data_IF_005963824535
#
_entry.id   IF_005963824535
#
_cell.length_a   1.000
_cell.length_b   1.000
_cell.length_c   1.000
_cell.angle_alpha   90.00
_cell.angle_beta   90.00
_cell.angle_gamma   90.00
#
_symmetry.space_group_name_H-M   'P 1'
#
loop_
_entity.id
_entity.type
_entity.pdbx_description
1 polymer ?
#
# COMPACT_ATOMS: atom_id res chain seq x y z
N UNK A 1 45.06 21.82 25.55
CA UNK A 1 45.41 22.33 24.61
C UNK A 1 44.80 23.73 23.77
N UNK A 2 44.77 24.57 24.19
CA UNK A 2 44.39 25.75 23.23
C UNK A 2 44.95 25.67 21.81
N UNK A 3 44.20 27.64 20.97
CA UNK A 3 43.09 28.33 21.47
C UNK A 3 42.77 28.95 20.04
N UNK A 4 41.43 29.59 20.12
CA UNK A 4 41.99 30.98 19.40
C UNK A 4 41.05 30.77 17.73
N UNK A 5 40.48 31.85 17.22
CA UNK A 5 39.86 33.51 17.87
C UNK A 5 38.46 34.05 17.04
N UNK A 6 38.02 34.80 17.27
CA UNK A 6 36.89 35.92 16.53
C UNK A 6 37.58 36.73 15.48
N UNK A 7 37.00 37.53 14.50
CA UNK A 7 36.96 37.95 13.37
C UNK A 7 37.75 39.16 12.77
N UNK A 8 38.39 39.81 11.86
CA UNK A 8 38.05 40.57 11.21
C UNK A 8 38.67 41.16 9.50
N UNK A 9 38.04 41.43 8.58
CA UNK A 9 38.20 42.15 7.44
C UNK A 9 39.01 43.46 7.55
N UNK A 10 40.40 43.49 6.58
CA UNK A 10 39.32 44.20 4.98
C UNK A 10 40.41 44.03 3.87
N UNK A 11 39.33 44.76 2.90
CA UNK A 11 39.80 45.62 1.91
C UNK A 11 41.15 45.57 0.33
N UNK A 12 40.59 45.81 -0.64
CA UNK A 12 41.56 46.22 -2.04
C UNK A 12 42.88 45.42 -2.54
N UNK A 13 42.28 44.88 -3.77
CA UNK A 13 41.94 45.98 -5.07
C UNK A 13 43.01 46.16 -6.33
N UNK A 14 43.12 46.09 -7.42
CA UNK A 14 43.57 46.20 -8.80
C UNK A 14 43.99 44.75 -9.13
N UNK A 15 44.16 44.21 -11.17
CA UNK A 15 43.40 44.76 -11.65
C UNK A 15 44.23 44.45 -13.24
N UNK A 16 43.44 43.48 -14.23
CA UNK A 16 43.62 43.28 -15.57
C UNK A 16 44.71 42.06 -15.86
N UNK A 17 44.00 41.02 -16.46
CA UNK A 17 43.78 40.58 -17.63
C UNK A 17 43.63 39.82 -18.32
N UNK A 18 42.49 40.05 -19.31
CA UNK A 18 42.21 38.88 -20.18
C UNK A 18 41.95 37.14 -19.93
N UNK A 19 40.64 36.92 -20.80
CA UNK A 19 40.42 36.05 -21.97
C UNK A 19 39.89 34.65 -21.15
N UNK A 20 38.94 33.61 -21.24
CA UNK A 20 38.07 33.72 -21.88
C UNK A 20 37.13 32.59 -21.53
N UNK A 21 35.91 32.92 -21.78
CA UNK A 21 34.53 31.83 -22.22
C UNK A 21 33.62 31.15 -21.46
N UNK A 22 32.68 31.98 -21.12
CA UNK A 22 31.29 31.10 -20.63
C UNK A 22 30.29 32.06 -20.42
N UNK A 23 29.42 32.81 -20.99
CA UNK A 23 27.79 33.17 -21.45
C UNK A 23 26.89 32.25 -20.29
N UNK A 24 26.56 33.12 -19.79
CA UNK A 24 25.58 34.28 -20.19
C UNK A 24 23.90 33.48 -19.92
N UNK A 25 22.83 34.20 -19.21
CA UNK A 25 21.36 33.40 -18.93
C UNK A 25 21.11 33.13 -17.14
N UNK A 26 21.27 34.08 -15.97
CA UNK A 26 19.42 34.63 -16.44
C UNK A 26 19.61 35.64 -15.37
N UNK A 27 19.20 37.22 -16.06
CA UNK A 27 18.50 38.19 -15.60
C UNK A 27 18.20 38.62 -16.69
N UNK A 28 16.06 39.58 -16.63
CA UNK A 28 15.74 39.73 -17.52
C UNK A 28 14.57 38.77 -18.16
N UNK A 29 13.47 38.47 -17.49
CA UNK A 29 11.83 38.45 -18.26
C UNK A 29 11.17 38.27 -17.32
N UNK A 30 10.85 39.10 -16.36
CA UNK A 30 9.70 39.62 -15.88
C UNK A 30 8.78 40.45 -17.09
N UNK A 31 7.60 39.92 -17.32
CA UNK A 31 6.31 39.88 -17.55
C UNK A 31 5.61 39.34 -18.96
N UNK A 32 4.48 38.45 -18.04
CA UNK A 32 3.39 38.42 -19.41
C UNK A 32 2.25 37.50 -18.26
N UNK A 33 1.03 38.54 -18.01
CA UNK A 33 0.02 37.78 -17.63
C UNK A 33 -1.30 37.90 -18.54
N UNK A 34 -1.21 37.00 -18.59
CA UNK A 34 -2.50 36.59 -19.34
C UNK A 34 -3.13 35.10 -19.58
N UNK A 35 -4.35 34.81 -18.48
CA UNK A 35 -5.60 34.38 -18.82
C UNK A 35 -5.83 32.90 -19.47
N UNK A 36 -6.74 31.89 -18.89
CA UNK A 36 -7.11 31.11 -19.35
C UNK A 36 -6.76 29.29 -18.50
N UNK A 37 -7.39 28.69 -17.65
CA UNK A 37 -7.62 27.42 -18.12
C UNK A 37 -6.72 26.18 -16.73
N UNK A 38 -7.46 26.12 -15.61
CA UNK A 38 -7.01 24.88 -15.18
C UNK A 38 -5.71 25.16 -13.97
N UNK A 39 -6.43 24.99 -12.49
CA UNK A 39 -5.79 24.71 -11.52
C UNK A 39 -5.06 23.14 -11.20
N UNK A 40 -4.16 22.97 -12.15
CA UNK A 40 -3.64 22.12 -12.32
C UNK A 40 -3.29 21.30 -10.53
N UNK A 41 -3.26 20.50 -10.37
CA UNK A 41 -3.01 19.61 -9.07
C UNK A 41 -1.77 19.06 -8.84
N UNK A 42 -1.06 20.15 -8.47
CA UNK A 42 0.94 19.99 -8.55
C UNK A 42 1.46 19.70 -7.44
N UNK A 43 0.34 18.70 -6.72
CA UNK A 43 1.00 17.73 -5.59
C UNK A 43 0.19 16.79 -4.88
N UNK A 44 -0.36 16.11 -5.87
CA UNK A 44 -0.53 14.86 -5.54
C UNK A 44 0.60 13.85 -5.76
N UNK A 45 1.50 13.56 -5.35
CA UNK A 45 2.13 12.91 -5.45
C UNK A 45 1.43 11.56 -5.52
N UNK A 46 2.33 10.59 -6.61
CA UNK A 46 1.45 9.40 -6.88
C UNK A 46 1.38 8.32 -6.14
N UNK A 47 -0.01 7.62 -6.37
CA UNK A 47 -0.48 6.71 -5.21
C UNK A 47 0.89 5.96 -5.02
N UNK A 48 1.11 5.44 -3.66
CA UNK A 48 2.07 4.50 -3.56
C UNK A 48 1.69 3.26 -4.31
N UNK A 49 3.08 3.00 -4.79
CA UNK A 49 3.61 1.76 -5.93
C UNK A 49 2.70 0.93 -5.00
N UNK A 50 1.71 -0.29 -5.90
CA UNK A 50 1.11 -1.21 -5.56
C UNK A 50 2.13 -2.75 -5.47
N UNK A 51 2.32 -3.40 -4.45
CA UNK A 51 2.72 -4.61 -3.88
C UNK A 51 2.32 -5.95 -5.03
N UNK A 52 1.23 -6.01 -5.00
CA UNK A 52 0.40 -7.24 -5.91
C UNK A 52 0.16 -6.67 -6.96
N UNK A 53 -0.51 -7.23 -8.41
CA UNK A 53 -0.81 -6.83 -9.18
C UNK A 53 -2.11 -7.32 -9.43
N UNK A 54 -2.68 -8.39 -9.12
CA UNK A 54 -3.55 -9.67 -9.13
C UNK A 54 -3.55 -10.24 -8.19
N UNK A 55 -4.91 -10.66 -7.15
CA UNK A 55 -5.30 -12.03 -6.19
C UNK A 55 -6.03 -13.00 -7.24
N UNK A 56 -5.82 -14.04 -6.97
CA UNK A 56 -6.33 -15.09 -6.84
C UNK A 56 -7.04 -15.79 -5.74
N UNK A 57 -8.47 -15.74 -5.75
CA UNK A 57 -9.47 -15.76 -4.50
C UNK A 57 -10.41 -16.73 -5.13
N UNK A 58 -10.94 -17.93 -4.74
CA UNK A 58 -11.52 -19.48 -5.33
C UNK A 58 -11.23 -19.23 -6.73
N UNK A 59 -12.62 -19.33 -7.49
CA UNK A 59 -12.70 -19.21 -9.28
C UNK A 59 -11.97 -17.93 -9.91
N UNK A 60 -12.03 -16.86 -9.07
CA UNK A 60 -11.72 -15.28 -9.36
C UNK A 60 -10.56 -14.97 -9.58
N UNK A 61 -9.97 -14.35 -10.90
CA UNK A 61 -8.49 -13.53 -11.06
C UNK A 61 -9.15 -11.76 -10.39
N UNK A 62 -8.83 -10.90 -9.57
CA UNK A 62 -9.37 -9.98 -9.47
C UNK A 62 -7.97 -8.78 -9.42
N UNK A 63 -8.11 -8.21 -10.00
CA UNK A 63 -6.80 -6.53 -10.03
C UNK A 63 -6.61 -5.98 -8.87
N UNK A 64 -5.54 -5.85 -8.49
CA UNK A 64 -5.26 -5.12 -7.34
C UNK A 64 -5.64 -3.19 -6.53
N UNK A 65 -6.04 -2.32 -6.30
CA UNK A 65 -5.66 -1.34 -6.56
C UNK A 65 -4.61 -0.49 -5.85
N UNK A 66 -4.29 -0.78 -4.65
CA UNK A 66 -3.76 -0.48 -3.23
C UNK A 66 -2.65 -1.39 -3.08
N UNK A 67 -1.36 -0.51 -2.45
CA UNK A 67 -0.34 -1.42 -1.48
C UNK A 67 -1.30 -2.31 -0.30
N UNK A 68 -1.21 -3.50 -0.15
CA UNK A 68 -0.74 -3.86 1.45
C UNK A 68 -0.07 -4.90 1.92
N UNK A 69 0.50 -4.68 2.95
CA UNK A 69 1.75 -4.85 3.31
C UNK A 69 1.50 -6.89 4.08
N UNK A 70 1.22 -7.36 3.27
CA UNK A 70 1.63 -8.43 3.12
C UNK A 70 3.20 -8.79 3.35
N UNK A 71 3.88 -9.79 4.28
CA UNK A 71 4.64 -10.51 4.80
C UNK A 71 5.23 -11.11 3.67
N UNK A 72 5.74 -10.99 2.58
CA UNK A 72 5.87 -11.99 1.22
C UNK A 72 7.66 -11.98 0.99
N UNK A 73 8.19 -13.11 0.85
CA UNK A 73 9.43 -12.88 0.41
C UNK A 73 9.86 -12.07 -0.64
N UNK A 74 9.14 -11.41 -1.61
CA UNK A 74 9.29 -10.50 -2.66
C UNK A 74 8.60 -9.31 -2.13
N UNK A 75 9.71 -8.45 -2.48
CA UNK A 75 8.62 -6.64 -2.87
C UNK A 75 7.56 -7.01 -3.14
N UNK A 76 7.73 -7.30 -4.46
CA UNK A 76 6.64 -7.45 -5.28
C UNK A 76 6.26 -8.89 -5.62
N UNK A 77 4.87 -8.92 -6.00
CA UNK A 77 4.42 -9.91 -6.92
C UNK A 77 3.00 -9.58 -7.88
N UNK A 78 3.60 -10.71 -8.94
CA UNK A 78 2.35 -10.55 -9.99
C UNK A 78 1.15 -10.79 -9.38
N UNK A 79 1.13 -12.35 -9.05
CA UNK A 79 0.08 -12.94 -8.68
C UNK A 79 0.16 -13.38 -7.20
N UNK A 80 -1.08 -13.25 -6.19
CA UNK A 80 -0.98 -13.14 -4.98
C UNK A 80 -2.08 -14.37 -4.64
N UNK A 81 -2.40 -15.87 -4.12
CA UNK A 81 -3.16 -16.58 -4.37
C UNK A 81 -3.49 -16.35 -2.50
N UNK A 82 -4.67 -16.78 -2.44
CA UNK A 82 -5.58 -16.64 -1.57
C UNK A 82 -7.00 -17.88 -1.35
N UNK A 83 -6.72 -18.67 -0.20
CA UNK A 83 -7.67 -19.48 0.02
C UNK A 83 -9.22 -18.94 0.43
N UNK A 84 -9.78 -19.53 0.06
CA UNK A 84 -11.60 -18.42 -0.29
C UNK A 84 -11.81 -18.72 1.45
N UNK A 85 -11.56 -20.14 2.15
CA UNK A 85 -12.39 -20.58 3.25
C UNK A 85 -11.30 -20.20 4.85
N UNK A 86 -9.69 -20.22 4.63
CA UNK A 86 -9.10 -19.70 5.82
C UNK A 86 -8.32 -18.39 5.25
N UNK A 87 -8.10 -17.77 3.88
CA UNK A 87 -7.60 -16.63 3.65
C UNK A 87 -6.17 -16.37 3.85
N UNK A 88 -5.76 -18.01 3.88
CA UNK A 88 -4.12 -18.09 3.81
C UNK A 88 -3.65 -17.67 2.34
N UNK A 89 -2.59 -17.14 2.52
CA UNK A 89 -1.81 -16.40 1.47
C UNK A 89 -0.36 -16.64 0.84
N UNK A 90 -0.45 -17.05 -0.37
CA UNK A 90 0.77 -17.56 -0.80
C UNK A 90 1.25 -16.70 -2.11
N UNK A 91 2.39 -16.78 -2.52
CA UNK A 91 2.76 -16.33 -4.04
C UNK A 91 3.53 -17.72 -4.59
N UNK A 92 3.83 -19.00 -3.79
CA UNK A 92 3.78 -20.24 -5.05
C UNK A 92 2.43 -20.99 -4.99
N UNK A 93 1.77 -21.16 -6.44
CA UNK A 93 1.23 -21.61 -6.81
C UNK A 93 0.85 -23.54 -6.77
N UNK A 94 1.65 -23.79 -6.18
CA UNK A 94 2.38 -25.24 -5.77
C UNK A 94 1.63 -25.46 -4.30
N UNK A 95 2.59 -24.39 -3.21
CA UNK A 95 1.63 -24.90 -2.06
C UNK A 95 0.06 -24.13 -2.02
N UNK A 96 -0.58 -23.23 -2.87
CA UNK A 96 -1.83 -22.81 -3.21
C UNK A 96 -2.22 -24.54 -3.12
N UNK A 97 -2.08 -24.98 -4.34
CA UNK A 97 -2.77 -26.75 -4.66
C UNK A 97 -2.66 -27.37 -3.73
N UNK A 98 -1.57 -27.64 -2.95
CA UNK A 98 -1.71 -28.63 -2.19
C UNK A 98 -2.58 -27.67 -0.89
N UNK A 99 -2.51 -26.62 -0.47
CA UNK A 99 -2.96 -26.21 0.80
C UNK A 99 -4.86 -26.45 0.32
N UNK A 100 -5.47 -26.34 -0.73
CA UNK A 100 -6.73 -26.63 -1.20
C UNK A 100 -6.97 -28.00 -1.58
N UNK A 101 -5.85 -28.81 -1.84
CA UNK A 101 -5.94 -30.63 -2.05
C UNK A 101 -5.90 -31.44 -0.42
N UNK A 102 -5.39 -30.57 0.32
CA UNK A 102 -5.08 -31.33 1.86
C UNK A 102 -5.13 -30.72 3.17
N UNK A 103 -4.56 -29.36 3.23
CA UNK A 103 -4.38 -28.84 4.09
C UNK A 103 -5.40 -28.00 5.29
N UNK A 104 -6.20 -27.26 4.01
CA UNK A 104 -7.87 -26.55 4.16
C UNK A 104 -8.80 -27.08 5.13
N UNK A 105 -8.59 -27.12 6.53
CA UNK A 105 -9.88 -28.11 6.92
C UNK A 105 -11.00 -27.18 7.01
N UNK A 106 -10.89 -25.80 6.43
CA UNK A 106 -12.26 -25.17 7.09
C UNK A 106 -12.89 -24.67 5.39
N UNK A 107 -14.39 -25.17 5.94
CA UNK A 107 -15.36 -24.43 4.89
C UNK A 107 -16.38 -23.32 4.92
N UNK A 108 -16.15 -22.48 6.57
CA UNK A 108 -16.86 -21.34 6.54
C UNK A 108 -16.31 -20.86 7.19
N UNK A 109 -16.03 -19.32 7.05
CA UNK A 109 -15.75 -18.84 8.18
C UNK A 109 -15.53 -18.61 9.77
N UNK A 110 -14.69 -18.63 11.00
CA UNK A 110 -14.64 -18.76 11.93
C UNK A 110 -15.64 -17.82 12.47
N UNK A 111 -16.15 -18.11 13.98
CA UNK A 111 -16.94 -17.42 14.74
C UNK A 111 -18.34 -18.07 14.59
N UNK A 112 -18.93 -17.12 14.57
CA UNK A 112 -21.02 -17.73 14.86
C UNK A 112 -22.06 -16.99 13.66
N UNK A 113 -22.26 -18.11 13.55
CA UNK A 113 -23.56 -17.68 11.98
C UNK A 113 -24.84 -16.94 12.77
N UNK A 114 -24.82 -15.37 12.94
CA UNK A 114 -25.83 -14.93 13.63
C UNK A 114 -27.28 -14.88 13.05
N UNK A 115 -26.87 -14.77 11.83
CA UNK A 115 -28.10 -14.30 10.36
C UNK A 115 -28.03 -15.47 9.51
N UNK A 116 -29.38 -15.79 9.01
CA UNK A 116 -29.39 -16.95 7.63
C UNK A 116 -30.63 -16.92 7.44
N UNK A 117 -30.79 -16.24 6.25
CA UNK A 117 -32.19 -15.98 5.24
C UNK A 117 -31.85 -16.26 3.53
N UNK A 118 -32.33 -17.66 3.09
CA UNK A 118 -32.00 -18.15 1.89
C UNK A 118 -30.23 -18.68 1.70
N UNK A 119 -29.89 -17.89 0.40
CA UNK A 119 -28.07 -17.89 0.26
C UNK A 119 -27.87 -17.21 0.76
N UNK A 120 -28.44 -16.26 1.89
CA UNK A 120 -26.93 -15.31 2.69
C UNK A 120 -26.96 -15.75 4.09
N UNK A 121 -25.74 -15.87 4.80
CA UNK A 121 -25.58 -15.86 5.58
C UNK A 121 -24.62 -14.78 6.17
N UNK A 122 -24.37 -14.25 7.54
CA UNK A 122 -23.75 -13.45 8.33
C UNK A 122 -22.88 -14.36 9.79
N UNK A 123 -21.71 -14.20 9.64
CA UNK A 123 -21.25 -14.39 10.61
C UNK A 123 -20.40 -13.58 11.31
N UNK A 124 -20.26 -13.66 12.99
CA UNK A 124 -19.59 -13.04 13.94
C UNK A 124 -18.46 -13.16 14.44
N UNK A 125 -17.31 -13.16 13.56
CA UNK A 125 -16.38 -12.63 14.43
C UNK A 125 -15.30 -12.13 15.18
N UNK A 126 -15.24 -12.57 16.45
CA UNK A 126 -15.01 -11.69 17.63
C UNK A 126 -12.78 -11.75 16.78
N UNK A 127 -12.32 -10.59 16.58
CA UNK A 127 -10.92 -10.53 16.55
C UNK A 127 -9.87 -11.14 17.40
N UNK A 128 -10.51 -10.55 18.62
CA UNK A 128 -9.57 -11.78 19.58
C UNK A 128 -9.41 -12.95 20.01
N UNK A 129 -10.47 -13.47 19.20
CA UNK A 129 -10.58 -14.92 19.14
C UNK A 129 -9.74 -15.56 17.94
N UNK A 130 -10.06 -14.81 16.89
CA UNK A 130 -10.00 -15.10 15.17
C UNK A 130 -8.45 -14.28 14.63
N UNK A 131 -7.85 -13.86 15.56
CA UNK A 131 -6.44 -13.22 15.36
C UNK A 131 -6.16 -13.04 13.79
N UNK A 132 -5.84 -14.81 13.68
CA UNK A 132 -4.89 -14.31 12.10
C UNK A 132 -5.70 -14.51 11.22
N UNK A 133 -7.08 -15.34 10.91
CA UNK A 133 -7.93 -15.36 10.00
C UNK A 133 -8.46 -13.45 9.99
N UNK A 134 -8.58 -12.96 10.77
CA UNK A 134 -8.86 -11.22 11.04
C UNK A 134 -7.71 -10.48 10.14
N UNK A 135 -6.64 -10.65 10.68
CA UNK A 135 -5.11 -10.12 9.86
C UNK A 135 -5.09 -9.85 8.66
N UNK A 136 -4.98 -11.84 8.14
CA UNK A 136 -5.57 -12.03 7.01
C UNK A 136 -6.48 -11.54 6.15
N UNK A 137 -7.79 -11.54 6.38
CA UNK A 137 -8.88 -10.72 6.12
C UNK A 137 -8.30 -9.18 5.90
N UNK A 138 -8.17 -8.60 6.66
CA UNK A 138 -7.43 -7.09 7.12
C UNK A 138 -6.50 -7.10 5.54
N UNK A 139 -5.44 -7.77 5.60
CA UNK A 139 -4.48 -7.70 4.36
C UNK A 139 -5.58 -7.39 3.11
N UNK A 140 -6.42 -8.61 2.90
CA UNK A 140 -7.23 -8.72 1.49
C UNK A 140 -7.62 -7.48 1.55
N UNK A 141 -8.77 -7.37 2.52
CA UNK A 141 -9.53 -5.97 1.73
C UNK A 141 -8.27 -4.32 1.83
N UNK A 142 -7.17 -4.37 2.66
CA UNK A 142 -6.24 -3.03 1.87
C UNK A 142 -6.12 -3.08 0.88
N UNK A 143 -6.08 -4.43 0.00
CA UNK A 143 -5.45 -4.36 -1.77
C UNK A 143 -6.94 -3.42 -1.97
N UNK A 144 -8.02 -3.00 -1.50
CA UNK A 144 -9.36 -2.62 -2.23
C UNK A 144 -9.87 -0.82 -2.04
N UNK A 145 -8.91 -0.89 -0.37
CA UNK A 145 -9.14 0.29 0.16
C UNK A 145 -8.10 0.76 0.70
N UNK A 146 -8.41 2.11 -0.03
CA UNK A 146 -6.68 3.55 -0.02
C UNK A 146 -6.41 3.69 1.62
N UNK A 147 -7.62 4.07 2.63
CA UNK A 147 -7.07 4.98 3.52
C UNK A 147 -7.40 3.56 4.70
N UNK A 148 -7.40 2.03 4.63
CA UNK A 148 -6.97 1.51 5.97
C UNK A 148 -6.12 1.31 6.57
N UNK A 149 -6.31 1.98 7.60
CA UNK A 149 -5.30 2.29 8.62
C UNK A 149 -4.54 1.05 9.00
N UNK A 150 -5.49 0.25 9.89
CA UNK A 150 -5.59 -1.37 10.52
C UNK A 150 -5.45 -2.70 10.04
N UNK A 151 -4.05 -2.93 10.08
CA UNK A 151 -4.40 -4.61 9.57
C UNK A 151 -3.98 -5.64 9.96
N UNK A 152 -2.92 -5.43 11.69
CA UNK A 152 -2.44 -6.42 12.53
C UNK A 152 -2.61 -6.26 13.76
N UNK A 153 -3.27 -5.35 14.10
CA UNK A 153 -4.06 -4.92 15.87
C UNK A 153 -5.85 -4.99 15.57
N UNK A 154 -6.24 -6.20 15.26
CA UNK A 154 -7.33 -7.23 15.42
C UNK A 154 -8.29 -7.14 16.49
N UNK A 155 -7.48 -7.37 17.54
CA UNK A 155 -8.58 -7.94 18.96
C UNK A 155 -9.55 -7.19 19.45
N UNK A 156 -9.36 -5.90 19.11
CA UNK A 156 -10.76 -4.96 19.76
C UNK A 156 -11.80 -4.84 18.45
N UNK A 157 -11.44 -5.79 17.38
CA UNK A 157 -12.58 -5.36 16.75
C UNK A 157 -13.96 -6.79 16.38
N UNK A 158 -15.04 -6.66 16.30
CA UNK A 158 -15.31 -7.81 16.06
C UNK A 158 -16.25 -7.40 13.89
N UNK A 159 -15.90 -8.37 13.49
CA UNK A 159 -16.00 -8.98 12.15
C UNK A 159 -17.55 -8.95 11.41
N UNK A 160 -18.37 -8.72 10.49
CA UNK A 160 -19.62 -9.33 10.21
C UNK A 160 -19.38 -10.09 9.10
N UNK A 161 -19.43 -10.94 8.21
CA UNK A 161 -18.72 -11.83 7.52
C UNK A 161 -20.14 -12.08 6.31
N UNK A 162 -20.19 -11.53 5.40
CA UNK A 162 -21.42 -11.53 4.72
C UNK A 162 -21.03 -13.33 3.78
N UNK A 163 -21.78 -14.03 3.56
CA UNK A 163 -21.63 -15.61 2.61
C UNK A 163 -22.80 -15.23 1.72
N UNK A 164 -22.35 -15.84 1.14
CA UNK A 164 -23.17 -16.87 0.46
C UNK A 164 -23.41 -18.22 0.26
N UNK A 165 -24.27 -18.90 0.54
CA UNK A 165 -24.45 -20.73 0.77
C UNK A 165 -23.96 -20.99 -0.73
N UNK A 166 -23.08 -22.02 -0.97
CA UNK A 166 -22.36 -22.70 -2.52
C UNK A 166 -23.07 -24.01 -2.44
#
# INVERSE_FOLDING_TARGET
>A
MAPKHSPCDPGGGGGDTRLTRKRRKNDDELVALDDGGGRGDQHRKPPPEKNIEWVVFGGYEIQCWYYSPYRLKKKAVERLYVCENCLLYTDDVRMYACHLAKDCERANPPGVLIYEEGDVQIYEVFGALQKFYCQRLCLLAKLFIDHKTLCFDVENFIFYLLCENS
#
